data_IF_381169331330
#
_entry.id   IF_381169331330
#
_cell.length_a   1.000
_cell.length_b   1.000
_cell.length_c   1.000
_cell.angle_alpha   90.00
_cell.angle_beta   90.00
_cell.angle_gamma   90.00
#
_symmetry.space_group_name_H-M   'P 1'
#
loop_
_entity.id
_entity.type
_entity.pdbx_description
1 polymer ?
#
# COMPACT_ATOMS: atom_id res chain seq x y z
N UNK A 1 -4.16 13.67 19.91
CA UNK A 1 -2.94 13.03 18.87
C UNK A 1 -3.53 11.69 19.17
N UNK A 2 -3.57 11.12 19.88
CA UNK A 2 -4.91 9.51 20.58
C UNK A 2 -5.69 9.75 19.49
N UNK A 3 -7.05 10.69 19.04
CA UNK A 3 -8.27 10.44 18.72
C UNK A 3 -7.61 10.89 16.97
N UNK A 4 -6.87 11.03 16.42
CA UNK A 4 -6.56 11.50 14.78
C UNK A 4 -5.58 10.25 14.64
N UNK A 5 -4.76 9.48 15.28
CA UNK A 5 -4.36 8.60 15.11
C UNK A 5 -5.15 6.99 15.46
N UNK A 6 -6.23 7.19 16.54
CA UNK A 6 -7.24 6.18 15.92
C UNK A 6 -8.13 6.17 14.91
N UNK A 7 -8.29 7.17 14.21
CA UNK A 7 -9.21 7.89 12.85
C UNK A 7 -8.14 6.83 11.59
N UNK A 8 -6.57 7.76 11.42
CA UNK A 8 -5.75 6.98 10.94
C UNK A 8 -5.61 5.58 10.86
N UNK A 9 -6.24 5.10 11.87
CA UNK A 9 -5.81 3.42 12.27
C UNK A 9 -7.13 2.48 11.05
N UNK A 10 -8.18 3.15 11.54
CA UNK A 10 -9.75 2.67 10.67
C UNK A 10 -9.63 3.10 9.13
N UNK A 11 -8.98 4.45 8.78
CA UNK A 11 -8.89 4.45 7.82
C UNK A 11 -8.05 3.68 6.75
N UNK A 12 -6.61 3.39 7.66
CA UNK A 12 -5.90 2.63 6.79
C UNK A 12 -6.37 0.88 6.66
N UNK A 13 -7.25 0.42 7.68
CA UNK A 13 -7.82 -0.92 7.88
C UNK A 13 -8.93 -0.68 6.75
N UNK A 14 -9.44 0.35 6.49
CA UNK A 14 -10.66 0.60 5.49
C UNK A 14 -10.04 -0.14 4.08
N UNK A 15 -9.01 1.26 3.91
CA UNK A 15 -8.52 1.08 2.63
C UNK A 15 -7.62 -0.31 2.59
N UNK A 16 -7.08 -1.06 3.44
CA UNK A 16 -6.15 -2.16 3.32
C UNK A 16 -7.03 -3.33 2.88
N UNK A 17 -8.18 -3.31 3.92
CA UNK A 17 -9.10 -3.95 3.66
C UNK A 17 -9.72 -3.64 2.15
N UNK A 18 -10.03 -2.77 1.25
CA UNK A 18 -10.84 -2.76 0.16
C UNK A 18 -9.42 -2.84 -0.80
N UNK A 19 -8.46 -2.38 -0.59
CA UNK A 19 -7.22 -2.81 -1.60
C UNK A 19 -6.85 -4.04 -1.80
N UNK A 20 -6.95 -5.24 -1.16
CA UNK A 20 -6.71 -6.63 -1.45
C UNK A 20 -7.92 -6.52 -1.69
N UNK A 21 -9.33 -6.69 -1.57
CA UNK A 21 -10.61 -7.02 -2.05
C UNK A 21 -11.18 -6.80 -3.45
N UNK A 22 -10.90 -5.57 -4.32
CA UNK A 22 -10.39 -4.78 -4.81
C UNK A 22 -9.13 -5.49 -6.21
N UNK A 23 -8.15 -5.96 -5.35
CA UNK A 23 -7.48 -6.33 -6.39
C UNK A 23 -7.72 -7.62 -6.75
N UNK A 24 -8.18 -8.65 -5.97
CA UNK A 24 -8.75 -9.90 -6.34
C UNK A 24 -9.69 -10.23 -6.76
N UNK A 25 -11.06 -9.18 -6.67
CA UNK A 25 -11.90 -9.25 -7.79
C UNK A 25 -11.16 -8.30 -9.37
N UNK A 26 -11.15 -9.25 -9.94
CA UNK A 26 -10.35 -9.04 -11.25
C UNK A 26 -11.45 -8.73 -12.10
N UNK A 27 -11.90 -7.54 -12.00
CA UNK A 27 -13.16 -6.84 -12.61
C UNK A 27 -12.40 -5.79 -13.38
N UNK A 28 -11.67 -4.99 -12.49
CA UNK A 28 -11.58 -3.45 -12.93
C UNK A 28 -10.37 -3.06 -13.89
N UNK A 29 -9.41 -3.95 -13.70
CA UNK A 29 -8.54 -3.83 -14.70
C UNK A 29 -8.36 -4.16 -15.73
N UNK A 30 -9.78 -5.08 -16.45
CA UNK A 30 -10.60 -5.06 -17.64
C UNK A 30 -11.56 -4.07 -18.23
N UNK A 31 -11.87 -3.38 -16.74
CA UNK A 31 -12.69 -2.72 -17.08
C UNK A 31 -12.05 -0.97 -17.84
N UNK A 32 -10.68 -0.76 -16.99
CA UNK A 32 -10.35 0.51 -17.32
C UNK A 32 -9.85 0.64 -18.53
N UNK A 33 -9.28 -0.54 -18.87
CA UNK A 33 -8.72 -1.01 -20.37
C UNK A 33 -9.80 -1.04 -21.44
N UNK A 34 -11.07 -1.56 -21.05
CA UNK A 34 -11.81 -1.09 -21.50
C UNK A 34 -12.62 0.52 -22.10
N UNK A 35 -12.76 1.17 -20.93
CA UNK A 35 -13.10 2.88 -20.73
C UNK A 35 -11.99 3.11 -21.15
N UNK A 36 -10.67 2.97 -21.46
CA UNK A 36 -9.55 3.82 -21.93
C UNK A 36 -9.89 3.69 -23.13
N UNK A 37 -9.65 2.38 -24.00
CA UNK A 37 -9.94 2.08 -25.22
C UNK A 37 -10.46 2.74 -26.22
N UNK A 38 -12.42 2.85 -25.30
CA UNK A 38 -13.19 3.29 -25.63
C UNK A 38 -13.30 5.38 -25.75
N UNK A 39 -12.91 5.89 -24.96
CA UNK A 39 -12.03 7.31 -25.02
C UNK A 39 -11.14 7.11 -26.34
N UNK A 40 -10.41 6.65 -26.39
CA UNK A 40 -9.24 6.93 -27.37
C UNK A 40 -9.71 6.94 -28.52
N UNK A 41 -10.96 6.10 -29.38
CA UNK A 41 -11.63 5.88 -30.38
C UNK A 41 -12.50 7.22 -30.85
N UNK A 42 -12.75 8.27 -30.00
CA UNK A 42 -13.32 9.38 -30.43
C UNK A 42 -12.35 10.71 -30.70
N UNK A 43 -11.29 10.35 -31.86
CA UNK A 43 -10.02 10.84 -32.74
C UNK A 43 -10.57 12.28 -32.68
N UNK A 44 -11.03 12.82 -31.65
CA UNK A 44 -11.06 14.72 -31.26
C UNK A 44 -10.76 14.77 -29.77
N UNK A 45 -10.65 14.00 -28.85
CA UNK A 45 -10.37 14.22 -27.47
C UNK A 45 -8.60 13.93 -27.53
N UNK A 46 -8.03 13.26 -28.48
CA UNK A 46 -6.87 12.74 -28.31
C UNK A 46 -5.91 13.84 -27.95
N UNK A 47 -5.98 15.33 -28.42
CA UNK A 47 -4.79 16.33 -28.11
C UNK A 47 -4.91 17.22 -26.59
N UNK A 48 -6.65 16.82 -26.31
CA UNK A 48 -7.13 17.58 -25.46
C UNK A 48 -6.42 16.45 -23.99
N UNK A 49 -6.54 15.29 -24.49
CA UNK A 49 -6.38 14.13 -23.36
C UNK A 49 -4.91 14.01 -23.19
N UNK A 50 -3.96 14.23 -24.55
CA UNK A 50 -2.29 14.24 -23.95
C UNK A 50 -2.09 15.36 -23.19
N UNK A 51 -2.30 16.80 -23.60
CA UNK A 51 -1.98 17.98 -22.49
C UNK A 51 -2.58 18.46 -21.02
N UNK A 52 -3.94 17.00 -21.24
CA UNK A 52 -4.38 17.34 -19.44
C UNK A 52 -3.54 16.10 -19.00
N UNK A 53 -2.95 14.74 -19.20
CA UNK A 53 -2.25 13.68 -18.95
C UNK A 53 -1.01 14.26 -18.46
N UNK A 54 -0.20 15.23 -19.58
CA UNK A 54 0.88 15.99 -19.37
C UNK A 54 1.08 16.88 -17.78
N UNK A 55 -0.18 17.70 -18.16
CA UNK A 55 -0.43 18.74 -17.11
C UNK A 55 -0.60 17.83 -15.74
N UNK A 56 -1.53 16.90 -15.81
CA UNK A 56 -1.87 15.99 -14.43
C UNK A 56 -0.50 15.06 -14.14
N UNK A 57 0.69 14.54 -15.00
CA UNK A 57 1.70 14.54 -14.63
C UNK A 57 2.60 15.17 -13.75
N UNK A 58 2.88 16.45 -14.72
CA UNK A 58 3.59 17.39 -14.19
C UNK A 58 2.83 17.87 -12.51
N UNK A 59 1.71 17.89 -12.44
CA UNK A 59 1.02 18.78 -11.17
C UNK A 59 1.09 17.59 -10.11
N UNK A 60 1.34 16.35 -10.61
CA UNK A 60 1.33 15.12 -9.40
C UNK A 60 2.68 15.44 -9.41
N UNK A 61 4.16 15.76 -10.24
CA UNK A 61 4.83 15.28 -10.07
C UNK A 61 5.71 16.67 -9.45
N UNK A 62 5.33 17.92 -9.56
CA UNK A 62 5.66 18.91 -8.81
C UNK A 62 4.87 19.01 -7.24
N UNK A 63 3.87 18.50 -7.33
CA UNK A 63 2.60 18.48 -5.59
C UNK A 63 3.93 17.51 -4.86
N UNK A 64 4.06 16.15 -5.77
CA UNK A 64 4.82 15.24 -4.69
C UNK A 64 6.51 15.87 -4.43
N UNK A 65 7.17 16.30 -5.10
CA UNK A 65 8.80 16.98 -5.04
C UNK A 65 8.34 17.80 -3.59
N UNK A 66 7.47 19.34 -4.25
CA UNK A 66 7.04 19.83 -3.29
C UNK A 66 6.90 19.79 -1.51
N UNK A 67 5.83 18.82 -1.50
CA UNK A 67 5.65 18.26 -0.42
C UNK A 67 6.85 17.71 -0.06
N UNK A 68 7.33 16.90 -0.22
CA UNK A 68 8.67 16.00 -0.17
C UNK A 68 9.86 16.95 0.54
N UNK A 69 10.29 17.85 -0.67
CA UNK A 69 11.38 18.64 -0.59
C UNK A 69 10.95 19.78 0.67
N UNK A 70 9.93 20.26 0.87
CA UNK A 70 9.09 21.15 2.13
C UNK A 70 9.65 20.70 3.53
N UNK A 71 9.59 18.79 3.89
CA UNK A 71 9.74 18.16 4.66
C UNK A 71 10.71 18.55 5.18
N UNK A 72 11.85 18.08 4.19
CA UNK A 72 13.49 17.92 3.97
C UNK A 72 14.07 19.36 4.47
N UNK A 73 13.53 20.65 3.73
CA UNK A 73 13.73 21.81 4.42
C UNK A 73 13.52 21.94 5.51
N UNK A 74 12.41 21.78 6.01
CA UNK A 74 11.88 22.33 7.46
C UNK A 74 13.05 21.41 8.46
N UNK A 75 13.68 20.17 8.25
CA UNK A 75 14.18 19.09 9.12
C UNK A 75 15.39 19.80 9.11
N UNK A 76 16.27 20.50 7.79
CA UNK A 76 17.68 20.75 7.85
C UNK A 76 17.39 21.92 8.69
N UNK A 77 16.22 23.21 8.61
CA UNK A 77 16.07 24.41 9.27
C UNK A 77 16.20 23.99 10.87
N UNK A 78 15.13 23.14 11.08
CA UNK A 78 15.26 22.86 12.53
C UNK A 78 17.16 22.26 12.92
N UNK A 79 17.89 20.94 12.34
CA UNK A 79 18.80 21.02 12.87
C UNK A 79 20.10 22.02 12.69
N UNK A 80 20.17 22.72 11.51
CA UNK A 80 20.35 24.17 11.71
C UNK A 80 21.03 25.21 12.77
N UNK A 81 19.50 25.22 13.35
CA UNK A 81 19.47 25.78 14.51
C UNK A 81 19.56 25.15 15.83
N UNK A 82 19.40 24.09 15.94
CA UNK A 82 20.73 23.01 16.82
C UNK A 82 21.97 22.53 17.10
N UNK A 83 22.27 22.70 15.68
CA UNK A 83 23.67 21.72 15.33
C UNK A 83 24.37 22.78 14.45
N UNK A 84 24.17 23.78 14.04
CA UNK A 84 25.09 24.54 13.70
C UNK A 84 25.36 24.36 11.99
N UNK A 85 25.46 25.23 11.06
CA UNK A 85 25.25 24.70 9.48
C UNK A 85 26.25 23.39 9.16
N UNK A 86 27.55 24.08 9.71
CA UNK A 86 28.72 23.13 8.87
C UNK A 86 28.71 21.16 9.41
N UNK A 87 27.88 21.06 10.29
CA UNK A 87 27.34 19.72 10.73
C UNK A 87 26.38 19.97 9.90
N UNK A 88 25.26 20.36 9.23
CA UNK A 88 24.00 20.12 8.82
C UNK A 88 23.94 20.06 7.32
N UNK A 89 25.65 20.78 6.81
CA UNK A 89 25.97 20.45 5.32
C UNK A 89 26.49 19.29 5.30
N UNK A 90 27.47 18.32 6.24
CA UNK A 90 28.50 17.05 6.37
C UNK A 90 26.99 16.28 5.94
N UNK A 91 25.59 16.08 7.24
CA UNK A 91 25.05 15.11 7.42
C UNK A 91 24.16 15.10 5.97
N UNK A 92 23.51 16.30 5.22
CA UNK A 92 23.41 16.37 3.70
C UNK A 92 23.56 15.92 2.74
N UNK A 93 24.81 16.02 2.45
CA UNK A 93 25.93 15.63 1.72
C UNK A 93 25.92 14.13 1.94
N UNK A 94 26.06 13.40 3.09
CA UNK A 94 26.27 12.15 3.23
C UNK A 94 25.08 11.73 2.83
N UNK A 95 23.54 12.10 3.19
CA UNK A 95 22.66 11.38 2.84
C UNK A 95 21.98 11.60 1.70
N UNK A 96 22.35 12.79 0.85
CA UNK A 96 22.48 12.25 -0.71
C UNK A 96 22.86 11.50 -0.92
N UNK A 97 24.24 10.93 -0.86
CA UNK A 97 25.07 10.12 -1.56
C UNK A 97 24.21 8.74 -1.36
N UNK A 98 23.99 8.60 0.01
CA UNK A 98 22.90 7.05 0.32
C UNK A 98 21.83 7.36 -0.37
N UNK A 99 20.91 8.28 -0.23
CA UNK A 99 19.71 7.84 -0.96
C UNK A 99 20.17 7.89 -3.05
N UNK A 100 21.29 8.20 -3.13
CA UNK A 100 21.67 8.37 -4.51
C UNK A 100 21.91 6.91 -4.92
N UNK A 101 22.65 5.95 -3.99
CA UNK A 101 23.38 4.63 -4.01
C UNK A 101 21.45 3.68 -3.75
N UNK A 102 21.01 4.24 -2.94
CA UNK A 102 19.50 3.16 -3.25
C UNK A 102 18.49 3.66 -4.03
N UNK A 103 18.96 4.54 -4.72
CA UNK A 103 17.73 5.01 -6.09
C UNK A 103 18.36 4.41 -7.06
N UNK A 104 19.81 3.79 -7.26
CA UNK A 104 20.73 3.05 -8.23
C UNK A 104 20.24 1.93 -8.37
N UNK A 105 20.37 0.80 -6.69
CA UNK A 105 20.18 -0.15 -6.52
C UNK A 105 18.53 -0.48 -7.10
N UNK A 106 17.62 0.50 -6.73
CA UNK A 106 15.97 0.31 -7.13
C UNK A 106 15.99 0.09 -8.60
N UNK A 107 16.65 1.08 -9.56
CA UNK A 107 16.56 1.11 -10.65
C UNK A 107 17.05 -0.16 -11.39
N UNK A 108 18.34 -0.45 -10.27
CA UNK A 108 18.81 -2.37 -10.78
C UNK A 108 17.74 -3.34 -10.69
N UNK A 109 17.26 -2.91 -9.41
CA UNK A 109 16.36 -4.09 -8.86
C UNK A 109 15.17 -4.15 -9.54
N UNK A 110 14.51 -3.11 -10.14
CA UNK A 110 13.24 -2.74 -10.67
C UNK A 110 12.83 -3.58 -12.08
N UNK A 111 13.96 -3.61 -12.98
CA UNK A 111 14.19 -4.12 -14.03
C UNK A 111 13.38 -5.46 -14.45
N UNK A 112 13.60 -6.28 -13.06
CA UNK A 112 13.69 -7.92 -13.11
C UNK A 112 12.34 -8.27 -12.31
N UNK A 113 11.59 -7.01 -11.81
CA UNK A 113 10.50 -7.54 -10.58
C UNK A 113 9.26 -8.05 -11.77
N UNK A 114 8.55 -8.65 -11.66
CA UNK A 114 6.98 -9.22 -12.36
C UNK A 114 5.89 -8.38 -11.50
N UNK A 115 5.31 -7.56 -11.82
CA UNK A 115 4.54 -6.73 -10.97
C UNK A 115 3.52 -7.12 -10.09
N UNK A 116 3.02 -8.62 -10.51
CA UNK A 116 1.97 -9.47 -9.73
C UNK A 116 2.65 -9.59 -8.23
N UNK A 117 3.94 -9.73 -8.06
CA UNK A 117 4.87 -10.34 -6.92
C UNK A 117 5.13 -8.87 -5.90
N UNK A 118 5.44 -7.47 -6.66
CA UNK A 118 5.34 -6.62 -6.22
C UNK A 118 4.32 -5.91 -5.34
N UNK A 119 2.69 -5.77 -5.95
CA UNK A 119 2.06 -5.17 -5.42
C UNK A 119 1.22 -6.40 -4.09
N UNK A 120 1.63 -7.82 -3.67
CA UNK A 120 1.68 -8.66 -2.64
C UNK A 120 2.67 -8.07 -1.62
N UNK A 121 4.09 -8.26 -2.03
CA UNK A 121 5.09 -7.75 -1.00
C UNK A 121 4.72 -5.86 -0.72
N UNK A 122 4.35 -5.19 -1.33
CA UNK A 122 3.81 -3.52 -0.86
C UNK A 122 2.46 -4.44 -0.44
N UNK A 123 1.57 -4.57 -0.39
CA UNK A 123 0.47 -5.12 0.70
C UNK A 123 0.70 -5.79 2.10
N UNK A 124 1.52 -6.34 1.82
CA UNK A 124 2.57 -7.49 2.72
C UNK A 124 3.33 -5.93 4.00
N UNK A 125 3.99 -5.73 3.15
CA UNK A 125 4.95 -4.03 3.98
C UNK A 125 3.47 -3.11 4.65
N UNK A 126 2.25 -2.93 3.53
CA UNK A 126 1.75 -2.17 4.37
C UNK A 126 0.91 -2.66 5.22
N UNK A 127 0.75 -4.22 5.37
CA UNK A 127 0.08 -4.61 6.71
C UNK A 127 0.95 -4.56 8.18
N UNK A 128 2.37 -4.80 7.71
CA UNK A 128 3.62 -4.55 9.23
C UNK A 128 3.10 -3.33 9.38
N UNK A 129 3.22 -2.26 8.24
CA UNK A 129 3.11 -0.77 9.10
C UNK A 129 1.71 -0.54 9.54
N UNK A 130 0.60 -1.23 9.38
CA UNK A 130 -0.51 -1.36 10.05
C UNK A 130 -0.69 -1.68 11.47
N UNK A 131 0.32 -2.85 11.77
CA UNK A 131 0.09 -3.16 12.71
C UNK A 131 0.61 -2.39 14.00
N UNK A 132 2.18 -1.58 13.29
CA UNK A 132 3.07 -0.88 13.89
C UNK A 132 2.44 0.25 14.26
N UNK A 133 1.08 0.85 13.61
CA UNK A 133 0.51 2.06 13.68
C UNK A 133 -0.07 1.89 15.07
N UNK A 134 -0.99 0.58 14.69
CA UNK A 134 -2.00 0.24 15.75
C UNK A 134 -1.19 0.26 17.20
N UNK A 135 -0.22 -0.67 17.48
CA UNK A 135 0.69 -0.83 18.54
C UNK A 135 0.87 0.98 19.29
N UNK A 136 1.49 1.69 18.20
CA UNK A 136 1.98 3.11 19.15
C UNK A 136 0.50 3.87 19.35
N UNK A 137 -0.35 3.76 18.83
CA UNK A 137 -1.94 4.51 18.91
C UNK A 137 -2.67 3.73 20.45
N UNK A 138 -2.36 2.33 20.49
CA UNK A 138 -3.08 2.12 21.38
C UNK A 138 -1.87 2.30 22.90
N UNK A 139 -0.76 2.67 22.30
CA UNK A 139 0.49 2.95 23.52
C UNK A 139 -0.04 4.70 24.02
N UNK A 140 -0.73 5.30 23.09
CA UNK A 140 -1.08 6.73 23.09
C UNK A 140 -2.46 6.64 24.16
N UNK A 141 -2.72 5.77 23.50
CA UNK A 141 -4.37 5.84 24.65
C UNK A 141 -3.76 5.76 25.55
N UNK A 142 -3.28 4.56 26.09
CA UNK A 142 -2.87 4.10 27.50
C UNK A 142 -1.93 5.64 27.99
N UNK A 143 -1.13 6.14 27.06
CA UNK A 143 -0.60 7.05 28.00
C UNK A 143 -1.57 8.75 28.33
N UNK A 144 -2.52 8.79 27.41
CA UNK A 144 -4.49 9.58 27.37
C UNK A 144 -5.01 9.10 28.45
N UNK A 145 -4.86 7.84 29.68
CA UNK A 145 -5.49 7.43 30.45
C UNK A 145 -6.76 7.18 29.99
N UNK A 146 -6.67 6.38 28.36
CA UNK A 146 -8.24 6.30 27.56
C UNK A 146 -8.78 4.96 28.24
N UNK A 147 -7.58 4.17 28.32
CA UNK A 147 -7.38 2.66 28.23
C UNK A 147 -6.55 1.85 29.47
N UNK A 148 -7.32 1.25 30.47
CA UNK A 148 -6.34 0.56 31.26
C UNK A 148 -4.82 0.21 30.60
N UNK A 149 -3.91 0.27 31.51
CA UNK A 149 -2.68 -0.39 31.47
C UNK A 149 -2.30 -1.68 32.54
N UNK A 150 -2.09 -3.26 31.89
CA UNK A 150 -2.29 -4.11 32.69
C UNK A 150 -0.79 -4.65 31.72
N UNK A 151 0.13 -4.02 32.74
CA UNK A 151 1.57 -4.24 32.15
C UNK A 151 1.90 -6.17 32.49
N UNK A 152 2.20 -6.55 31.21
CA UNK A 152 3.30 -7.96 31.35
C UNK A 152 4.34 -7.84 32.43
N UNK A 153 4.55 -8.09 33.62
CA UNK A 153 6.18 -7.94 34.00
C UNK A 153 7.41 -8.98 33.73
N UNK A 154 6.23 -10.75 33.80
CA UNK A 154 6.97 -11.79 32.81
C UNK A 154 7.37 -11.07 31.74
N UNK A 155 6.74 -11.02 30.75
CA UNK A 155 7.11 -10.32 29.30
C UNK A 155 8.39 -9.83 28.90
N UNK A 156 8.21 -8.33 30.01
CA UNK A 156 8.91 -7.54 29.84
C UNK A 156 10.52 -7.43 29.96
N UNK A 157 10.77 -9.23 30.19
CA UNK A 157 11.96 -9.58 30.33
C UNK A 157 12.64 -10.01 29.10
N UNK A 158 11.25 -10.16 28.05
CA UNK A 158 11.79 -11.35 27.13
C UNK A 158 11.65 -10.20 25.71
N UNK A 159 11.10 -8.85 26.11
CA UNK A 159 10.94 -8.00 25.30
C UNK A 159 12.22 -7.00 25.21
N UNK A 160 13.12 -7.09 24.10
CA UNK A 160 14.46 -6.05 23.86
C UNK A 160 13.55 -4.74 23.50
N UNK A 161 14.33 -3.36 24.13
CA UNK A 161 13.64 -1.96 23.52
C UNK A 161 13.69 -1.99 22.75
N UNK A 162 14.59 -2.77 21.64
CA UNK A 162 14.50 -2.31 19.94
C UNK A 162 13.18 -2.53 19.74
N UNK A 163 12.08 -3.33 20.36
CA UNK A 163 11.25 -4.06 19.68
C UNK A 163 9.87 -3.44 19.77
N UNK A 164 9.64 -2.78 21.35
CA UNK A 164 8.78 -1.56 21.12
C UNK A 164 9.14 -0.30 20.32
N UNK A 165 11.00 0.03 20.39
CA UNK A 165 11.08 1.09 19.30
C UNK A 165 10.31 0.56 17.62
N UNK A 166 10.58 -0.47 17.19
CA UNK A 166 11.05 -0.15 15.44
C UNK A 166 9.57 -1.39 15.37
N UNK A 167 9.17 -2.11 15.98
CA UNK A 167 7.21 -2.71 16.21
C UNK A 167 6.30 -2.09 16.57
N UNK A 168 6.69 -1.28 17.45
CA UNK A 168 5.71 -0.78 18.28
C UNK A 168 5.28 -2.14 19.55
N UNK A 169 5.83 -2.62 19.63
CA UNK A 169 5.55 -3.74 20.63
C UNK A 169 5.82 -3.47 22.08
N UNK A 170 4.55 -3.28 22.63
CA UNK A 170 4.81 -2.96 24.06
C UNK A 170 4.14 -4.03 24.95
N UNK A 171 5.16 -3.85 26.13
CA UNK A 171 4.61 -5.39 27.08
C UNK A 171 3.09 -4.94 27.92
N UNK A 172 2.44 -4.50 27.20
CA UNK A 172 0.64 -4.38 27.80
C UNK A 172 0.05 -5.38 27.28
N UNK A 173 -1.19 -5.68 27.80
CA UNK A 173 -2.52 -6.90 27.46
C UNK A 173 -3.12 -5.97 25.92
N UNK A 174 -3.23 -4.80 26.31
CA UNK A 174 -4.10 -3.82 25.56
C UNK A 174 -3.67 -3.99 24.15
N UNK A 175 -2.14 -3.71 23.92
CA UNK A 175 -1.35 -3.13 22.95
C UNK A 175 -1.39 -4.56 21.66
N UNK A 176 -1.25 -5.41 22.85
CA UNK A 176 -1.01 -6.61 22.03
C UNK A 176 -2.12 -7.16 21.54
N UNK A 177 -3.27 -7.38 22.82
CA UNK A 177 -4.42 -7.71 22.10
C UNK A 177 -5.01 -6.84 21.02
N UNK A 178 -4.65 -5.59 20.90
CA UNK A 178 -5.10 -4.13 19.96
C UNK A 178 -4.20 -5.06 18.75
N UNK A 179 -2.88 -5.29 18.99
CA UNK A 179 -1.90 -5.63 17.47
C UNK A 179 -2.70 -6.80 16.72
N UNK A 180 -3.07 -8.08 17.69
CA UNK A 180 -3.45 -9.37 17.45
C UNK A 180 -4.90 -9.14 17.06
N UNK A 181 -5.86 -8.58 17.11
CA UNK A 181 -7.02 -8.00 16.55
C UNK A 181 -6.67 -7.78 15.02
N UNK A 182 -5.57 -6.59 14.90
CA UNK A 182 -5.13 -5.96 13.30
C UNK A 182 -4.73 -7.05 12.74
N UNK A 183 -3.64 -8.25 13.15
CA UNK A 183 -2.94 -8.81 12.49
C UNK A 183 -4.24 -9.95 12.13
N UNK A 184 -5.28 -10.59 12.89
CA UNK A 184 -6.48 -11.43 12.74
C UNK A 184 -7.10 -10.90 11.21
N UNK A 185 -7.57 -9.21 11.15
CA UNK A 185 -8.25 -8.67 10.29
C UNK A 185 -7.59 -9.00 8.95
N UNK A 186 -6.19 -8.39 8.93
CA UNK A 186 -5.08 -8.12 8.05
C UNK A 186 -5.13 -9.88 7.42
N UNK A 187 -4.83 -10.77 8.20
CA UNK A 187 -4.59 -12.26 7.64
C UNK A 187 -5.71 -12.44 6.81
N UNK A 188 -6.57 -12.91 7.66
CA UNK A 188 -8.09 -13.28 7.65
C UNK A 188 -8.48 -12.87 6.08
N UNK A 189 -8.48 -11.23 6.22
CA UNK A 189 -8.76 -10.76 4.36
C UNK A 189 -8.00 -11.15 3.96
N UNK A 190 -6.59 -11.32 3.79
CA UNK A 190 -5.70 -12.38 2.87
C UNK A 190 -6.65 -13.56 2.50
N UNK A 191 -6.26 -14.45 3.63
CA UNK A 191 -6.65 -15.99 3.27
C UNK A 191 -8.14 -15.97 2.69
N UNK A 192 -9.16 -14.97 2.89
CA UNK A 192 -10.51 -14.74 2.58
C UNK A 192 -10.27 -14.75 1.57
N UNK A 193 -10.27 -13.62 1.11
CA UNK A 193 -9.78 -13.14 -0.30
C UNK A 193 -9.04 -13.93 -1.44
N UNK A 194 -8.59 -15.27 -0.85
CA UNK A 194 -7.50 -15.92 -2.09
C UNK A 194 -8.20 -17.21 -1.74
N UNK A 195 -9.08 -17.99 -0.85
CA UNK A 195 -10.07 -18.89 -1.43
C UNK A 195 -11.26 -18.37 -1.94
N UNK A 196 -11.44 -17.16 -1.76
CA UNK A 196 -12.57 -17.00 -2.72
C UNK A 196 -12.83 -16.38 -4.11
N UNK A 197 -11.43 -16.27 -4.24
CA UNK A 197 -10.67 -15.32 -5.67
C UNK A 197 -10.54 -17.48 -6.78
N UNK A 198 -10.52 -18.34 -5.79
CA UNK A 198 -10.05 -19.23 -6.32
C UNK A 198 -10.75 -20.37 -7.10
N UNK A 199 -12.59 -19.88 -6.93
CA UNK A 199 -13.09 -20.75 -8.14
C UNK A 199 -12.74 -20.98 -9.10
N UNK A 200 -12.37 -21.66 -9.81
CA UNK A 200 -12.06 -22.36 -11.10
C UNK A 200 -13.35 -21.56 -12.25
N UNK A 201 -13.40 -20.94 -13.34
CA UNK A 201 -14.04 -20.89 -14.37
C UNK A 201 -14.12 -22.58 -14.90
N UNK A 202 -15.47 -23.16 -13.99
CA UNK A 202 -15.93 -24.38 -14.56
C UNK A 202 -15.93 -24.45 -16.20
N UNK A 203 -15.11 -25.36 -16.90
CA UNK A 203 -15.31 -25.81 -17.52
C UNK A 203 -17.01 -26.75 -18.07
N UNK A 204 -17.51 -25.58 -18.96
CA UNK A 204 -18.68 -26.46 -19.33
C UNK A 204 -18.16 -25.75 -20.83
N UNK A 205 -17.24 -25.93 -21.21
CA UNK A 205 -17.35 -26.31 -22.49
C UNK A 205 -17.07 -27.42 -23.25
N UNK A 206 -18.54 -28.43 -23.14
CA UNK A 206 -19.02 -29.62 -23.95
C UNK A 206 -19.97 -29.26 -24.09
N UNK A 207 -20.85 -29.68 -25.59
CA UNK A 207 -21.94 -30.04 -26.13
C UNK A 207 -22.95 -29.35 -25.84
N UNK A 208 -24.03 -28.99 -27.11
CA UNK A 208 -24.86 -28.48 -27.96
C UNK A 208 -24.76 -27.18 -27.87
N UNK A 209 -24.70 -26.92 -29.42
CA UNK A 209 -25.23 -26.94 -30.75
C UNK A 209 -24.72 -26.35 -31.66
N UNK A 210 -24.35 -27.12 -32.81
CA UNK A 210 -23.92 -26.57 -34.10
C UNK A 210 -25.02 -26.99 -34.83
N UNK A 211 -25.84 -25.87 -35.63
CA UNK A 211 -26.77 -26.48 -36.58
C UNK A 211 -26.55 -26.63 -38.02
N UNK A 212 -26.32 -27.73 -37.96
CA UNK A 212 -25.72 -28.48 -39.31
C UNK A 212 -26.98 -28.04 -40.74
N UNK A 213 -26.82 -27.27 -41.32
CA UNK A 213 -27.28 -26.60 -42.48
C UNK A 213 -27.14 -27.60 -43.04
N UNK A 214 -28.23 -28.22 -43.70
CA UNK A 214 -28.11 -29.37 -44.75
C UNK A 214 -27.74 -28.67 -46.25
N UNK A 215 -26.99 -29.12 -46.60
CA UNK A 215 -27.07 -29.10 -48.34
C UNK A 215 -28.17 -29.50 -48.91
N UNK A 216 -28.67 -29.07 -49.63
CA UNK A 216 -29.74 -30.01 -50.29
C UNK A 216 -28.92 -30.62 -51.57
N UNK A 217 -29.24 -31.51 -52.06
CA UNK A 217 -28.80 -32.61 -53.18
C UNK A 217 -29.32 -31.86 -54.81
N UNK A 218 -27.74 -31.63 -55.22
CA UNK A 218 -27.44 -31.48 -56.67
C UNK A 218 -28.33 -32.68 -57.09
N UNK A 219 -29.43 -32.22 -58.40
CA UNK A 219 -30.15 -33.16 -59.22
C UNK A 219 -30.76 -32.64 -60.70
N UNK A 220 -29.42 -33.02 -61.36
CA UNK A 220 -30.09 -32.89 -62.97
C UNK A 220 -30.25 -31.55 -63.71
#
# INVERSE_FOLDING_TARGET
>A
QAATGLLAVIVLLVIMNWFFHKIYWGGWIRAHNRRRKALLDNARAAEISRWRLWLGLVLLGFTSLYREGFEVVLFLQSYHLRLGGAVVLKGALLGMVLTAMVAVLTFVLQQRLPYRKMLITTGILLGVVLLVMVGEQAQEMQLAHWISTTEITSLKNYVPPWMGLWFAVFPTVETLVAQFIAAVLVIGSYYAARHLGGGEPGGTALEAEVPTTRMAPINA
#
